data_IF_404555808158
#
_entry.id   IF_404555808158
#
_cell.length_a   1.000
_cell.length_b   1.000
_cell.length_c   1.000
_cell.angle_alpha   90.00
_cell.angle_beta   90.00
_cell.angle_gamma   90.00
#
_symmetry.space_group_name_H-M   'P 1'
#
loop_
_entity.id
_entity.type
_entity.pdbx_description
1 polymer ?
#
# COMPACT_ATOMS: atom_id res chain seq x y z
N UNK A 1 17.61 -14.28 10.17
CA UNK A 1 16.59 -14.44 9.30
C UNK A 1 17.03 -15.56 8.77
N UNK A 2 15.43 -17.03 8.42
CA UNK A 2 15.97 -18.23 7.93
C UNK A 2 15.58 -17.95 6.54
N UNK A 3 16.71 -18.67 5.86
CA UNK A 3 16.68 -18.79 4.29
C UNK A 3 15.58 -19.96 4.09
N UNK A 4 15.22 -21.13 5.08
CA UNK A 4 14.20 -22.07 4.50
C UNK A 4 12.63 -20.86 4.05
N UNK A 5 12.16 -21.31 3.46
CA UNK A 5 11.10 -20.60 2.83
C UNK A 5 9.64 -21.05 4.22
N UNK A 6 9.62 -22.17 4.78
CA UNK A 6 9.16 -22.21 5.64
C UNK A 6 8.92 -22.31 7.17
N UNK A 7 10.75 -21.75 7.29
CA UNK A 7 10.37 -21.27 8.47
C UNK A 7 10.78 -19.37 8.73
N UNK A 8 10.56 -18.91 6.86
CA UNK A 8 10.33 -17.79 6.86
C UNK A 8 10.06 -17.33 5.48
N UNK A 9 8.61 -16.91 5.11
CA UNK A 9 8.30 -16.94 4.11
C UNK A 9 8.92 -15.98 3.25
N UNK A 10 8.59 -16.07 1.96
CA UNK A 10 9.27 -14.93 0.90
C UNK A 10 9.10 -13.46 0.59
N UNK A 11 7.21 -13.30 1.28
CA UNK A 11 7.33 -12.17 1.86
C UNK A 11 8.11 -11.47 3.21
N UNK A 12 7.74 -12.62 4.24
CA UNK A 12 8.41 -12.29 5.10
C UNK A 12 10.04 -11.59 5.72
N UNK A 13 10.79 -12.87 4.26
CA UNK A 13 12.13 -12.63 4.26
C UNK A 13 12.47 -10.91 2.95
N UNK A 14 11.09 -10.71 2.09
CA UNK A 14 11.42 -9.82 1.84
C UNK A 14 11.26 -8.34 2.13
N UNK A 15 10.01 -8.46 3.11
CA UNK A 15 9.86 -7.04 4.28
C UNK A 15 10.74 -7.02 5.48
N UNK A 16 11.51 -8.06 6.04
CA UNK A 16 12.37 -7.91 6.55
C UNK A 16 13.86 -6.49 5.98
N UNK A 17 14.22 -7.47 4.51
CA UNK A 17 14.95 -6.49 3.53
C UNK A 17 14.20 -5.27 3.61
N UNK A 18 12.59 -4.74 3.44
CA UNK A 18 12.15 -3.77 3.22
C UNK A 18 12.27 -2.74 4.49
N UNK A 19 12.37 -3.30 5.72
CA UNK A 19 12.15 -2.55 7.09
C UNK A 19 13.96 -2.23 7.21
N UNK A 20 15.16 -2.47 6.72
CA UNK A 20 16.17 -2.33 6.99
C UNK A 20 16.24 -0.44 7.10
N UNK A 21 17.03 -0.64 8.20
CA UNK A 21 17.37 0.77 8.22
C UNK A 21 17.95 2.11 7.28
N UNK A 22 17.79 3.19 6.79
CA UNK A 22 17.93 4.49 6.14
C UNK A 22 19.77 3.98 5.89
N UNK A 23 20.18 4.35 6.92
CA UNK A 23 21.48 4.11 7.55
C UNK A 23 22.48 2.77 7.24
N UNK A 24 21.63 1.54 6.69
CA UNK A 24 22.25 0.73 6.52
C UNK A 24 21.44 -0.05 5.41
N UNK A 25 21.11 0.76 4.54
CA UNK A 25 20.82 0.05 2.71
C UNK A 25 21.68 -0.08 2.22
N UNK A 26 22.44 1.07 1.72
CA UNK A 26 23.46 0.73 0.99
C UNK A 26 24.70 -0.04 1.46
N UNK A 27 24.97 -0.23 3.05
CA UNK A 27 26.22 -0.86 3.47
C UNK A 27 25.63 -2.39 2.86
N UNK A 28 24.70 -3.02 3.30
CA UNK A 28 23.51 -4.32 3.33
C UNK A 28 23.66 -4.72 1.49
N UNK A 29 23.03 -3.57 0.75
CA UNK A 29 22.96 -3.80 -0.81
C UNK A 29 24.76 -4.07 -1.04
N UNK A 30 25.63 -3.62 -0.47
CA UNK A 30 27.11 -4.05 -0.68
C UNK A 30 27.55 -5.22 0.09
N UNK A 31 26.74 -5.66 0.77
CA UNK A 31 27.23 -6.89 1.63
C UNK A 31 26.33 -8.49 1.17
N UNK A 32 25.27 -8.16 0.78
CA UNK A 32 24.36 -9.24 0.57
C UNK A 32 23.44 -9.11 -0.67
N UNK A 33 24.09 -8.20 -1.66
CA UNK A 33 23.77 -8.72 -3.10
C UNK A 33 24.51 -8.94 -3.79
N UNK A 34 24.70 -8.78 -5.56
CA UNK A 34 25.66 -8.94 -6.40
C UNK A 34 25.38 -7.51 -7.37
N UNK A 35 24.62 -6.52 -6.64
CA UNK A 35 24.71 -5.32 -7.60
C UNK A 35 25.86 -4.80 -7.99
N UNK A 36 25.99 -4.12 -9.32
CA UNK A 36 26.84 -3.49 -9.48
C UNK A 36 27.10 -2.30 -8.56
N UNK A 37 28.11 -1.69 -7.86
CA UNK A 37 28.85 -0.62 -7.11
C UNK A 37 28.42 0.66 -7.90
N UNK A 38 28.39 0.96 -9.32
CA UNK A 38 27.68 1.98 -9.95
C UNK A 38 26.28 1.93 -9.82
N UNK A 39 25.48 0.74 -9.64
CA UNK A 39 24.22 0.78 -9.01
C UNK A 39 23.80 1.26 -7.75
N UNK A 40 24.85 0.77 -6.96
CA UNK A 40 24.45 1.37 -5.59
C UNK A 40 24.65 2.32 -5.18
N UNK A 41 25.89 3.14 -5.66
CA UNK A 41 26.12 4.66 -5.57
C UNK A 41 25.30 5.83 -5.92
N UNK A 42 24.14 5.51 -6.91
CA UNK A 42 22.97 5.84 -7.63
C UNK A 42 22.00 5.88 -6.17
N UNK A 43 21.62 4.90 -5.45
CA UNK A 43 21.30 5.22 -4.17
C UNK A 43 21.60 5.43 -2.83
N UNK A 44 23.03 5.68 -2.81
CA UNK A 44 24.05 5.81 -2.28
C UNK A 44 23.64 7.42 -1.42
N UNK A 45 22.98 8.30 -2.59
CA UNK A 45 22.73 9.72 -2.50
C UNK A 45 21.37 9.66 -2.27
N UNK A 46 20.11 8.83 -2.08
CA UNK A 46 18.87 8.63 -1.88
C UNK A 46 18.41 9.04 -0.65
N UNK A 47 18.03 10.19 -0.36
CA UNK A 47 17.40 11.00 0.76
C UNK A 47 15.88 11.25 0.81
N UNK A 48 15.33 11.36 1.88
CA UNK A 48 14.00 11.50 2.41
C UNK A 48 13.21 10.42 1.33
N UNK A 49 11.84 10.64 0.45
CA UNK A 49 10.95 9.82 -0.14
C UNK A 49 11.68 8.95 -0.86
N UNK A 50 13.06 9.38 -1.18
CA UNK A 50 13.66 8.32 -2.72
C UNK A 50 14.26 7.34 -1.72
N UNK A 51 15.13 7.41 -0.67
CA UNK A 51 15.60 6.24 -0.06
C UNK A 51 14.35 4.92 0.06
N UNK A 52 13.02 4.66 -0.28
CA UNK A 52 12.27 3.81 -0.25
C UNK A 52 12.26 2.95 -1.48
N UNK A 53 12.87 3.41 -2.66
CA UNK A 53 13.33 2.44 -3.71
C UNK A 53 13.94 2.15 -3.50
N UNK A 54 15.75 2.88 -2.75
CA UNK A 54 16.90 1.88 -2.44
C UNK A 54 16.53 0.44 -1.50
N UNK A 55 15.14 1.49 -0.85
CA UNK A 55 14.93 -0.20 0.22
C UNK A 55 14.55 -1.26 -0.57
N UNK A 56 13.22 -0.81 -1.30
CA UNK A 56 12.66 -1.86 -2.34
C UNK A 56 13.62 -2.57 -3.10
N UNK A 57 14.73 -1.82 -3.61
CA UNK A 57 15.15 -2.24 -4.47
C UNK A 57 16.16 -3.71 -3.90
N UNK A 58 16.87 -3.10 -2.46
CA UNK A 58 17.43 -3.96 -1.89
C UNK A 58 16.71 -5.32 -1.61
N UNK A 59 15.33 -5.53 -1.26
CA UNK A 59 14.24 -6.65 -1.10
C UNK A 59 14.25 -7.01 -1.67
N UNK A 60 14.19 -6.75 -3.03
CA UNK A 60 13.65 -7.68 -4.58
C UNK A 60 15.08 -8.68 -4.53
N UNK A 61 16.06 -7.88 -4.66
CA UNK A 61 17.49 -8.54 -5.00
C UNK A 61 17.50 -9.84 -4.12
N UNK A 62 17.57 -9.16 -2.87
CA UNK A 62 17.88 -9.99 -1.78
C UNK A 62 16.60 -11.75 -1.89
N UNK A 63 15.48 -11.03 -2.38
CA UNK A 63 14.80 -12.20 -1.87
C UNK A 63 14.93 -13.05 -3.61
N UNK A 64 14.93 -12.20 -4.64
CA UNK A 64 15.31 -13.44 -5.91
C UNK A 64 16.46 -14.07 -5.66
N UNK A 65 17.31 -13.66 -5.02
CA UNK A 65 18.91 -14.41 -4.96
C UNK A 65 18.52 -15.57 -4.31
N UNK A 66 17.79 -15.56 -2.97
CA UNK A 66 17.33 -16.56 -2.53
C UNK A 66 16.02 -17.43 -2.52
N UNK A 67 15.05 -17.01 -3.23
CA UNK A 67 13.87 -17.49 -3.37
C UNK A 67 13.44 -16.93 -5.09
N UNK A 68 14.35 -17.11 -6.30
CA UNK A 68 13.68 -16.42 -7.51
C UNK A 68 12.62 -15.54 -7.47
N UNK A 69 12.53 -15.20 -8.58
CA UNK A 69 12.51 -13.85 -9.35
C UNK A 69 10.56 -14.10 -9.31
N UNK A 70 9.88 -15.01 -9.36
CA UNK A 70 8.88 -15.44 -9.42
C UNK A 70 8.13 -14.83 -7.85
N UNK A 71 8.84 -15.59 -7.39
CA UNK A 71 8.46 -15.11 -5.30
C UNK A 71 8.79 -13.84 -4.71
N UNK A 72 9.97 -13.19 -5.32
CA UNK A 72 10.47 -11.74 -5.20
C UNK A 72 8.92 -10.54 -5.75
N UNK A 73 8.63 -11.30 -6.82
CA UNK A 73 7.40 -10.47 -7.62
C UNK A 73 6.18 -10.48 -6.91
N UNK A 74 6.10 -11.82 -6.22
CA UNK A 74 4.76 -12.18 -5.49
C UNK A 74 4.83 -11.48 -3.85
N UNK A 75 6.12 -11.63 -3.37
CA UNK A 75 6.08 -10.92 -2.20
C UNK A 75 6.23 -9.56 -2.08
N UNK A 76 6.79 -9.09 -3.27
CA UNK A 76 6.58 -6.81 -3.78
C UNK A 76 5.19 -6.58 -4.00
N UNK A 77 4.61 -7.57 -4.71
CA UNK A 77 3.18 -6.89 -5.22
C UNK A 77 2.18 -7.24 -3.66
N UNK A 78 2.30 -8.57 -2.81
CA UNK A 78 2.03 -8.62 -1.76
C UNK A 78 2.02 -7.24 -0.60
N UNK A 79 3.47 -6.97 -0.72
CA UNK A 79 3.63 -5.58 -0.06
C UNK A 79 3.23 -4.14 -0.23
N UNK A 80 3.40 -4.17 -1.45
CA UNK A 80 2.60 -3.14 -2.47
C UNK A 80 1.07 -3.21 -1.91
N UNK A 81 -0.04 -3.92 -2.24
CA UNK A 81 -1.34 -4.61 -1.86
C UNK A 81 -1.54 -3.58 -0.41
N UNK A 82 -0.19 -4.46 0.70
CA UNK A 82 -0.84 -3.95 2.05
C UNK A 82 -0.42 -2.66 2.40
N UNK A 83 0.73 -1.86 1.25
CA UNK A 83 0.89 -0.15 1.28
C UNK A 83 -0.24 0.45 0.87
N UNK A 84 -0.54 0.14 -0.90
CA UNK A 84 -1.28 0.91 -1.22
C UNK A 84 -2.63 0.95 -0.60
N UNK A 85 -3.48 -0.48 -0.31
CA UNK A 85 -4.27 -1.10 1.06
C UNK A 85 -4.14 -0.18 2.47
N UNK A 86 -2.57 -0.06 2.40
CA UNK A 86 -1.99 0.56 3.38
C UNK A 86 -3.26 0.43 4.94
N UNK A 87 -2.25 0.33 5.79
CA UNK A 87 -2.81 0.24 7.69
C UNK A 87 -3.42 -1.49 7.30
N UNK A 88 -2.34 -2.27 8.33
CA UNK A 88 -2.66 -3.94 8.66
C UNK A 88 -4.24 -3.54 8.60
N UNK A 89 -5.07 -4.95 7.73
CA UNK A 89 -5.86 -4.99 7.72
C UNK A 89 -7.19 -5.57 9.27
N UNK A 90 -6.07 -5.79 9.82
CA UNK A 90 -6.29 -6.02 11.37
C UNK A 90 -6.42 -5.19 12.35
N UNK A 91 -7.39 -4.14 12.25
CA UNK A 91 -7.84 -2.57 12.60
C UNK A 91 -8.14 -1.37 12.52
N UNK A 92 -8.41 -1.56 11.05
CA UNK A 92 -9.03 -0.73 10.17
C UNK A 92 -10.36 -0.35 10.31
N UNK A 93 -11.50 0.25 10.85
CA UNK A 93 -12.83 0.45 10.87
C UNK A 93 -13.48 0.07 9.56
N UNK A 94 -14.35 -1.31 9.67
CA UNK A 94 -14.88 -1.54 8.37
C UNK A 94 -16.37 -1.04 8.90
N UNK A 95 -16.68 -0.80 7.09
CA UNK A 95 -18.49 -0.72 7.16
C UNK A 95 -18.51 -1.26 5.98
N UNK A 96 -19.92 -1.55 6.06
CA UNK A 96 -20.64 -3.17 5.18
C UNK A 96 -21.45 -1.78 4.16
N UNK A 97 -21.87 -2.12 2.89
CA UNK A 97 -22.46 -1.58 1.76
C UNK A 97 -23.06 -3.14 1.05
N UNK A 98 -24.37 -2.57 0.58
CA UNK A 98 -24.96 -3.86 -0.15
C UNK A 98 -24.55 -3.95 -1.26
N UNK A 99 -23.98 -5.11 -1.85
CA UNK A 99 -23.52 -5.15 -3.27
C UNK A 99 -24.19 -4.36 -4.57
N UNK A 100 -25.77 -4.43 -4.38
CA UNK A 100 -25.91 -3.16 -5.03
C UNK A 100 -26.28 -2.04 -5.60
N UNK A 101 -26.05 -1.55 -4.18
CA UNK A 101 -25.80 -0.27 -3.77
C UNK A 101 -24.06 0.14 -4.96
N UNK A 102 -22.80 -0.58 -4.54
CA UNK A 102 -21.83 -0.54 -5.47
C UNK A 102 -21.69 -0.43 -7.03
N UNK A 103 -23.08 -1.56 -7.28
CA UNK A 103 -23.26 -1.85 -9.03
C UNK A 103 -23.90 -0.35 -9.58
N UNK A 104 -24.77 -0.22 -8.51
CA UNK A 104 -25.37 1.55 -8.65
C UNK A 104 -24.35 2.44 -8.97
N UNK A 105 -23.17 2.23 -8.75
CA UNK A 105 -22.27 3.96 -8.48
C UNK A 105 -22.50 4.05 -6.79
N UNK A 106 -21.80 3.77 -5.99
CA UNK A 106 -22.15 4.05 -4.32
C UNK A 106 -21.42 5.54 -4.43
N UNK A 107 -21.74 6.77 -3.93
CA UNK A 107 -21.46 8.49 -4.06
C UNK A 107 -20.01 7.96 -3.05
N UNK A 108 -19.03 8.60 -3.70
CA UNK A 108 -18.14 8.79 -2.75
C UNK A 108 -17.80 9.79 -1.27
N UNK A 109 -18.97 10.15 -1.69
CA UNK A 109 -19.32 11.18 0.07
C UNK A 109 -19.75 10.57 0.75
N UNK A 110 -20.87 9.82 0.39
CA UNK A 110 -21.74 8.93 1.10
C UNK A 110 -20.74 7.94 1.59
N UNK A 111 -20.05 7.23 1.22
CA UNK A 111 -18.73 6.93 1.45
C UNK A 111 -17.87 7.46 2.47
N UNK A 112 -17.51 8.31 2.43
CA UNK A 112 -16.36 8.65 3.47
C UNK A 112 -17.50 9.11 4.61
N UNK A 113 -18.61 9.80 4.38
CA UNK A 113 -19.77 9.66 5.93
C UNK A 113 -19.96 8.58 6.77
N UNK A 114 -20.37 7.43 5.29
CA UNK A 114 -20.45 5.70 6.37
C UNK A 114 -19.22 5.57 7.05
N UNK A 115 -17.86 5.27 6.35
CA UNK A 115 -16.92 5.31 7.23
C UNK A 115 -16.47 5.94 8.10
N UNK A 116 -17.51 6.79 8.62
CA UNK A 116 -16.90 7.89 9.83
C UNK A 116 -15.50 8.97 9.17
N UNK A 117 -15.07 9.01 7.76
CA UNK A 117 -14.22 10.00 8.22
C UNK A 117 -13.98 11.18 7.40
N UNK A 118 -15.89 11.20 7.51
CA UNK A 118 -16.29 12.81 7.24
C UNK A 118 -17.27 12.91 8.29
N UNK A 119 -17.57 14.08 9.46
CA UNK A 119 -18.87 14.19 9.93
C UNK A 119 -19.93 14.39 9.36
N UNK A 120 -19.76 14.73 8.11
CA UNK A 120 -20.94 15.13 7.02
C UNK A 120 -20.28 15.55 5.42
N UNK A 121 -21.94 15.63 4.67
CA UNK A 121 -21.45 15.23 3.15
C UNK A 121 -20.69 16.77 2.73
N UNK A 122 -20.53 18.05 3.40
CA UNK A 122 -20.04 18.83 3.19
C UNK A 122 -18.67 19.02 3.93
N UNK A 123 -18.14 18.45 4.86
CA UNK A 123 -16.89 18.30 5.08
C UNK A 123 -16.06 17.18 4.41
N UNK A 124 -16.93 16.13 3.97
CA UNK A 124 -16.86 14.95 2.68
C UNK A 124 -16.35 15.91 1.35
N UNK A 125 -17.10 16.87 1.07
CA UNK A 125 -16.82 17.64 -0.17
C UNK A 125 -15.54 18.60 -0.32
N UNK A 126 -15.16 19.42 1.40
CA UNK A 126 -13.71 20.14 1.14
C UNK A 126 -13.01 19.45 1.11
N UNK A 127 -13.35 18.11 1.75
CA UNK A 127 -12.00 17.39 2.04
C UNK A 127 -11.72 16.29 0.66
N UNK A 128 -12.36 16.62 -0.09
CA UNK A 128 -11.85 16.20 -2.05
C UNK A 128 -11.42 17.45 -2.75
N UNK A 129 -11.79 18.48 -1.93
CA UNK A 129 -11.47 19.92 -3.11
C UNK A 129 -9.98 20.17 -2.47
N UNK A 130 -9.72 19.26 -1.62
CA UNK A 130 -8.34 20.09 -0.54
C UNK A 130 -7.33 18.69 -1.12
N UNK A 131 -8.00 18.20 -2.10
CA UNK A 131 -7.09 16.78 -2.54
C UNK A 131 -6.54 15.99 -1.36
N UNK A 132 -7.47 15.99 -0.24
CA UNK A 132 -7.12 14.57 0.40
C UNK A 132 -7.67 13.46 0.41
N UNK A 133 -8.48 13.06 -0.19
CA UNK A 133 -9.07 11.88 -0.57
C UNK A 133 -8.36 11.47 -1.27
N UNK A 134 -8.27 9.65 -0.65
CA UNK A 134 -7.79 8.91 -1.63
C UNK A 134 -8.27 7.47 -1.77
N UNK A 135 -9.35 6.91 -2.53
CA UNK A 135 -9.61 5.51 -2.92
C UNK A 135 -8.66 4.70 -3.72
N UNK A 136 -8.45 3.35 -2.71
CA UNK A 136 -7.32 2.32 -2.90
C UNK A 136 -6.04 3.49 -3.17
N UNK A 137 -5.74 4.41 -2.37
CA UNK A 137 -4.13 4.67 -2.55
C UNK A 137 -4.24 6.19 -3.59
N UNK A 138 -5.22 5.89 -4.56
CA UNK A 138 -5.10 7.48 -5.45
C UNK A 138 -6.15 8.16 -5.31
N UNK A 139 -5.28 9.42 -5.84
CA UNK A 139 -6.36 10.60 -5.19
C UNK A 139 -7.44 11.01 -5.77
N UNK A 140 -8.40 11.42 -4.90
CA UNK A 140 -10.22 11.51 -5.67
C UNK A 140 -10.40 13.12 -5.69
N UNK A 141 -10.33 13.52 -6.81
CA UNK A 141 -10.43 14.97 -6.75
C UNK A 141 -12.25 15.50 -7.56
N UNK A 142 -12.51 14.47 -7.94
CA UNK A 142 -14.07 14.57 -8.02
C UNK A 142 -15.06 14.59 -7.01
N UNK A 143 -15.79 15.62 -6.66
CA UNK A 143 -16.60 15.25 -6.01
C UNK A 143 -17.91 14.56 -6.18
N UNK A 144 -18.19 14.66 -7.29
CA UNK A 144 -19.25 13.50 -7.90
C UNK A 144 -18.73 12.10 -8.40
N UNK A 145 -17.62 11.62 -7.74
CA UNK A 145 -16.88 10.29 -8.09
C UNK A 145 -18.19 9.36 -7.29
N UNK A 146 -17.89 7.90 -8.06
CA UNK A 146 -18.65 7.11 -7.12
C UNK A 146 -17.28 5.68 -6.89
N UNK A 147 -18.04 4.88 -5.96
CA UNK A 147 -17.54 3.53 -5.86
C UNK A 147 -18.15 2.42 -6.39
N UNK A 148 -17.17 2.01 -7.59
CA UNK A 148 -18.19 1.15 -8.33
C UNK A 148 -17.40 -0.10 -8.46
N UNK A 149 -18.33 -1.60 -9.02
CA UNK A 149 -17.14 -2.58 -8.61
C UNK A 149 -15.42 -2.88 -8.45
N UNK A 150 -15.24 -1.89 -10.25
CA UNK A 150 -13.62 -1.58 -10.21
C UNK A 150 -13.23 -1.58 -9.53
N UNK A 151 -13.48 -0.98 -8.27
CA UNK A 151 -12.72 -0.32 -7.08
C UNK A 151 -12.79 -1.49 -6.16
N UNK A 152 -13.68 -2.77 -6.59
CA UNK A 152 -13.50 -3.65 -5.29
C UNK A 152 -12.28 -4.68 -5.46
N UNK A 153 -11.39 -5.23 -4.16
CA UNK A 153 -10.27 -6.17 -4.61
C UNK A 153 -11.33 -7.41 -4.24
N UNK A 154 -10.64 -8.33 -4.47
CA UNK A 154 -10.95 -10.03 -4.45
C UNK A 154 -11.93 -10.35 -3.29
N UNK A 155 -11.55 -9.52 -2.54
CA UNK A 155 -12.70 -10.08 -1.17
C UNK A 155 -13.99 -8.94 -1.29
N UNK A 156 -14.13 -7.79 -2.43
CA UNK A 156 -15.21 -7.41 -2.13
C UNK A 156 -15.03 -6.16 -1.44
N UNK A 157 -14.04 -5.71 -1.63
CA UNK A 157 -13.49 -4.35 -0.57
C UNK A 157 -12.66 -3.23 -1.16
N UNK A 158 -12.94 -1.95 -0.53
CA UNK A 158 -12.62 -0.85 -0.96
C UNK A 158 -11.56 0.16 -0.07
N UNK A 159 -10.51 0.48 0.11
CA UNK A 159 -10.10 1.40 0.98
C UNK A 159 -10.00 2.80 0.60
N UNK A 160 -10.33 3.80 1.43
CA UNK A 160 -11.02 5.24 1.42
C UNK A 160 -10.20 5.88 3.03
N UNK A 161 -9.37 6.76 2.47
CA UNK A 161 -8.38 7.56 3.46
C UNK A 161 -8.70 9.04 2.97
N UNK A 162 -9.05 10.06 4.08
CA UNK A 162 -8.98 11.16 4.19
C UNK A 162 -7.46 11.55 5.24
N UNK A 163 -6.95 12.09 4.55
CA UNK A 163 -5.21 12.40 4.73
C UNK A 163 -4.47 11.73 5.28
N UNK A 164 -3.58 11.62 6.18
CA UNK A 164 -2.32 10.69 6.41
C UNK A 164 -3.11 9.83 7.61
N UNK A 165 -4.10 9.84 8.73
CA UNK A 165 -4.66 9.42 9.50
C UNK A 165 -6.37 8.69 9.79
N UNK A 166 -6.99 8.73 9.09
CA UNK A 166 -8.12 8.80 8.87
C UNK A 166 -8.05 7.78 8.04
N UNK A 167 -8.47 6.41 8.15
CA UNK A 167 -8.57 5.56 6.93
C UNK A 167 -9.76 4.41 7.71
N UNK A 168 -10.90 3.99 6.32
CA UNK A 168 -11.94 3.29 6.62
C UNK A 168 -11.82 1.87 5.39
N UNK A 169 -12.16 0.55 5.61
CA UNK A 169 -13.13 -0.10 4.77
C UNK A 169 -14.19 -0.18 4.13
N UNK A 170 -14.89 -0.04 3.07
CA UNK A 170 -15.85 -0.51 2.49
C UNK A 170 -15.45 -2.20 2.45
N UNK A 171 -16.81 -2.30 2.70
CA UNK A 171 -17.34 -4.04 2.65
C UNK A 171 -18.55 -4.14 1.69
N UNK A 172 -18.06 -4.90 0.49
CA UNK A 172 -19.66 -5.31 -0.35
C UNK A 172 -20.00 -6.56 0.25
N UNK A 173 -21.46 -6.27 0.74
CA UNK A 173 -22.08 -7.83 1.30
C UNK A 173 -23.25 -7.93 0.75
#
# INVERSE_FOLDING_TARGET
VWLNAEMRSPYEYWQFWRNTEDADVTRFMKLFTDLPAEEIEQYAKAEGAAINDAKKRLADVATTMLHGEEEAKKAAAAAEAVFTGGGSAEGMPTFEVPRAQIVGGYPLLDALVAGKLAASKGEAKRAVGENSVKLNGEAVTDVAAVIGEAALDADGTARLSVGKKRHARLKAV
#
